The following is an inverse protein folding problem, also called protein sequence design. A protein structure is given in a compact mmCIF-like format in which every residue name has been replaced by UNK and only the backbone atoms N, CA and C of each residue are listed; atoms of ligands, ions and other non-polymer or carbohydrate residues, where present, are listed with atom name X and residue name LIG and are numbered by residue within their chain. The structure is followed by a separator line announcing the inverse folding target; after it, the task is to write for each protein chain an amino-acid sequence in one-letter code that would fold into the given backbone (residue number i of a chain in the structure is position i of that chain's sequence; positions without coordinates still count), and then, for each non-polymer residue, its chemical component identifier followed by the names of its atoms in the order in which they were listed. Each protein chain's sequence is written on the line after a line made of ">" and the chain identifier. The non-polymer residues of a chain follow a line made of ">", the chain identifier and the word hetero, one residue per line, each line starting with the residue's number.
data_IF_552249478079
#
_entry.id   IF_552249478079
#
_cell.length_a   1.000
_cell.length_b   1.000
_cell.length_c   1.000
_cell.angle_alpha   90.00
_cell.angle_beta   90.00
_cell.angle_gamma   90.00
#
_symmetry.space_group_name_H-M   'P 1'
#
loop_
_entity.id
_entity.type
_entity.pdbx_description
1 polymer ?
#
# COMPACT_ATOMS: atom_id res chain seq x y z
N UNK A 1 24.62 -4.04 12.65
CA UNK A 1 24.20 -4.39 11.40
C UNK A 1 22.99 -3.20 10.85
N UNK A 2 22.83 -2.62 9.43
CA UNK A 2 22.27 -1.74 9.43
C UNK A 2 21.21 -2.43 8.67
N UNK A 3 20.09 -1.61 8.98
CA UNK A 3 18.20 -1.72 8.54
C UNK A 3 17.74 -0.74 7.89
N UNK A 4 16.75 -1.36 6.48
CA UNK A 4 16.17 -1.33 5.86
C UNK A 4 14.82 -1.24 5.91
N UNK A 5 13.67 -0.85 5.88
CA UNK A 5 12.55 -1.02 5.16
C UNK A 5 12.12 -0.44 3.70
N UNK A 6 11.90 -1.28 2.72
CA UNK A 6 11.66 -0.21 1.38
C UNK A 6 10.24 -0.65 1.47
N UNK A 7 9.65 -0.08 0.81
CA UNK A 7 8.11 -0.42 0.21
C UNK A 7 8.29 0.47 -1.60
N UNK A 8 7.18 -0.35 -2.44
CA UNK A 8 6.80 0.54 -3.30
C UNK A 8 6.08 1.44 -3.31
N UNK A 9 5.85 2.16 -4.29
CA UNK A 9 5.18 3.08 -4.28
C UNK A 9 3.24 3.08 -3.91
N UNK A 10 3.00 2.33 -3.77
CA UNK A 10 1.73 1.81 -3.66
C UNK A 10 1.96 2.12 -1.89
N UNK A 11 2.61 2.33 -1.16
CA UNK A 11 2.33 2.42 0.17
C UNK A 11 2.37 4.44 -0.07
N UNK A 12 1.59 5.35 0.72
CA UNK A 12 1.30 6.82 0.71
C UNK A 12 2.26 7.07 1.50
N UNK A 13 2.96 6.87 2.67
CA UNK A 13 3.98 6.98 4.04
C UNK A 13 5.09 7.54 2.95
N UNK A 14 5.57 9.20 3.15
CA UNK A 14 6.84 9.35 2.72
C UNK A 14 8.03 9.40 3.56
N UNK A 15 7.91 9.32 5.09
CA UNK A 15 8.91 8.30 6.15
C UNK A 15 8.21 7.93 7.35
N UNK A 16 9.05 7.29 7.66
CA UNK A 16 8.47 6.73 9.13
C UNK A 16 8.84 7.83 10.72
N UNK A 17 8.57 7.22 12.01
CA UNK A 17 9.13 7.98 12.52
C UNK A 17 10.26 8.21 13.07
N UNK A 18 11.23 9.10 12.95
CA UNK A 18 12.54 9.13 13.39
C UNK A 18 12.76 8.35 15.01
N UNK A 19 13.98 7.21 14.43
CA UNK A 19 14.41 5.84 15.17
C UNK A 19 15.92 6.87 16.02
N UNK A 20 15.81 6.49 17.33
CA UNK A 20 17.89 6.22 17.67
C UNK A 20 18.14 5.21 17.34
N UNK A 21 17.49 4.04 16.31
CA UNK A 21 18.15 2.76 15.84
C UNK A 21 18.14 3.15 14.21
N UNK A 22 19.64 3.08 13.67
CA UNK A 22 19.41 3.48 12.58
C UNK A 22 18.49 2.38 11.26
N UNK A 23 17.55 2.37 11.16
CA UNK A 23 16.51 1.55 10.46
C UNK A 23 16.10 2.99 9.41
N UNK A 24 16.20 2.71 8.16
CA UNK A 24 16.13 3.61 6.61
C UNK A 24 14.64 3.26 6.41
N UNK A 25 14.05 4.20 5.56
CA UNK A 25 12.67 3.73 5.13
C UNK A 25 13.00 4.50 3.62
N UNK A 26 12.50 3.35 2.82
CA UNK A 26 12.49 4.06 1.16
C UNK A 26 11.29 3.92 0.05
N UNK A 27 11.35 4.37 -0.42
CA UNK A 27 10.09 3.80 -1.70
C UNK A 27 10.94 3.65 -3.13
N UNK A 28 10.31 2.77 -3.81
CA UNK A 28 10.85 2.35 -4.82
C UNK A 28 9.89 2.66 -6.30
N UNK A 29 9.84 3.77 -6.86
CA UNK A 29 8.24 4.05 -7.72
C UNK A 29 7.76 3.20 -8.53
N UNK A 30 6.56 2.99 -8.62
CA UNK A 30 5.76 2.71 -9.79
C UNK A 30 6.01 4.12 -10.75
N UNK A 31 5.25 3.83 -12.32
CA UNK A 31 5.07 4.66 -13.12
C UNK A 31 4.02 4.79 -13.63
N UNK A 32 3.06 5.88 -13.47
CA UNK A 32 2.03 6.08 -14.64
C UNK A 32 1.88 6.55 -15.69
N UNK A 33 1.65 6.07 -16.78
CA UNK A 33 1.66 6.36 -18.59
C UNK A 33 0.53 7.26 -18.51
N UNK A 34 0.28 8.21 -18.92
CA UNK A 34 -0.48 9.34 -19.42
C UNK A 34 -0.42 9.91 -20.79
N UNK A 35 -1.39 9.81 -22.20
CA UNK A 35 -0.68 10.58 -23.09
C UNK A 35 0.36 10.08 -24.01
N UNK A 36 1.12 9.00 -23.40
CA UNK A 36 2.40 9.09 -24.15
C UNK A 36 3.51 9.66 -23.47
N UNK A 37 3.27 10.03 -22.21
CA UNK A 37 4.24 10.80 -20.98
C UNK A 37 4.44 9.54 -19.98
N UNK A 38 5.40 9.20 -19.13
CA UNK A 38 5.98 8.43 -18.02
C UNK A 38 5.97 10.05 -16.78
N UNK A 39 4.93 9.51 -15.48
CA UNK A 39 4.91 9.78 -14.73
C UNK A 39 5.46 9.03 -13.12
N UNK A 40 6.65 9.00 -13.11
CA UNK A 40 7.29 8.50 -12.00
C UNK A 40 6.92 8.98 -10.84
N UNK A 41 6.19 7.66 -9.84
CA UNK A 41 5.51 8.46 -8.70
C UNK A 41 6.63 8.32 -7.42
N UNK A 42 7.24 9.46 -7.61
CA UNK A 42 8.61 9.75 -7.23
C UNK A 42 8.05 10.92 -5.47
N UNK A 43 8.90 11.39 -4.79
CA UNK A 43 8.80 12.73 -3.54
C UNK A 43 7.97 13.84 -4.39
N UNK A 44 8.92 14.08 -5.65
CA UNK A 44 8.78 15.84 -6.42
C UNK A 44 7.25 15.74 -7.31
N UNK A 45 6.69 14.59 -7.46
CA UNK A 45 5.48 14.22 -8.49
C UNK A 45 4.32 15.03 -7.63
N UNK A 46 4.22 16.11 -8.00
CA UNK A 46 2.58 16.91 -8.38
C UNK A 46 0.98 15.80 -8.74
N UNK A 47 0.61 15.38 -7.84
CA UNK A 47 -0.56 14.22 -7.47
C UNK A 47 -1.38 14.94 -8.23
N UNK A 48 -1.79 16.36 -7.74
CA UNK A 48 -2.70 16.92 -8.23
C UNK A 48 -3.56 17.49 -9.47
N UNK A 49 -2.41 17.61 -10.33
CA UNK A 49 -1.51 18.15 -11.81
C UNK A 49 -1.72 17.03 -12.14
N UNK A 50 -1.04 15.39 -11.85
CA UNK A 50 -1.32 14.55 -12.79
C UNK A 50 -2.90 13.88 -12.93
N UNK A 51 -3.58 14.16 -11.59
CA UNK A 51 -5.41 14.07 -11.51
C UNK A 51 -5.61 14.77 -12.74
N UNK A 52 -5.81 15.22 -12.68
CA UNK A 52 -6.30 16.78 -13.59
C UNK A 52 -5.88 16.66 -15.11
N UNK A 53 -4.32 16.19 -15.43
CA UNK A 53 -4.27 15.29 -16.79
C UNK A 53 -4.76 13.71 -16.66
N UNK A 54 -4.74 12.68 -15.65
CA UNK A 54 -5.62 11.82 -16.38
C UNK A 54 -6.86 11.87 -16.45
N UNK A 55 -7.92 12.98 -16.09
CA UNK A 55 -9.10 13.75 -16.21
C UNK A 55 -9.08 14.01 -17.80
N UNK A 56 -8.35 14.61 -18.33
CA UNK A 56 -8.19 15.59 -19.72
C UNK A 56 -7.97 14.28 -20.38
N UNK A 57 -7.07 12.92 -20.27
CA UNK A 57 -6.38 11.85 -21.20
C UNK A 57 -6.86 10.37 -20.58
N UNK A 58 -8.46 10.33 -20.29
CA UNK A 58 -9.08 9.11 -19.90
C UNK A 58 -8.33 8.04 -20.65
N UNK A 59 -8.33 7.92 -22.00
CA UNK A 59 -8.57 6.64 -22.69
C UNK A 59 -6.96 6.04 -22.92
N UNK A 60 -6.07 6.81 -22.76
CA UNK A 60 -4.33 6.41 -22.92
C UNK A 60 -3.73 6.67 -21.20
N UNK A 61 -4.02 5.97 -20.63
CA UNK A 61 -3.66 5.94 -19.31
C UNK A 61 -3.60 4.62 -18.57
N UNK A 62 -2.43 3.84 -18.02
CA UNK A 62 -1.79 2.64 -17.08
C UNK A 62 -0.73 2.60 -16.63
N UNK A 63 -0.53 1.57 -15.85
CA UNK A 63 0.77 1.90 -14.82
C UNK A 63 2.04 0.64 -14.88
N UNK A 64 2.85 0.85 -14.64
CA UNK A 64 3.58 -0.64 -14.28
C UNK A 64 4.29 0.06 -13.56
N UNK A 65 5.09 -1.35 -13.00
CA UNK A 65 6.10 -1.52 -11.86
C UNK A 65 6.93 -1.28 -11.71
N UNK A 66 7.80 -1.37 -10.94
CA UNK A 66 9.60 -1.08 -10.89
C UNK A 66 10.44 -2.01 -11.42
N UNK A 67 11.50 -1.71 -11.95
CA UNK A 67 12.35 -3.04 -13.02
C UNK A 67 13.09 -3.58 -11.36
N UNK A 68 13.70 -4.44 -11.64
CA UNK A 68 14.21 -5.44 -10.82
C UNK A 68 15.77 -4.26 -10.27
N UNK A 69 16.35 -3.40 -11.27
CA UNK A 69 17.31 -3.40 -10.92
C UNK A 69 17.35 -2.28 -10.07
N UNK A 70 16.10 -1.05 -10.13
CA UNK A 70 15.44 -0.20 -9.18
C UNK A 70 15.65 -0.88 -8.10
N UNK A 71 14.65 -1.68 -7.64
CA UNK A 71 14.95 -2.63 -6.37
C UNK A 71 16.33 -2.84 -5.73
N UNK A 72 16.97 -3.58 -6.62
CA UNK A 72 18.47 -4.04 -6.33
C UNK A 72 19.38 -2.85 -5.83
N UNK A 73 19.32 -1.32 -6.05
CA UNK A 73 19.65 -0.09 -6.05
C UNK A 73 19.31 -0.12 -4.76
N UNK A 74 17.80 -0.41 -3.68
CA UNK A 74 17.96 0.32 -2.72
C UNK A 74 18.43 -1.34 -1.14
N UNK A 75 18.05 -2.42 -2.42
CA UNK A 75 18.91 -3.57 -1.70
C UNK A 75 20.07 -3.77 -1.37
N UNK A 76 20.98 -3.39 -1.84
CA UNK A 76 22.23 -3.23 -2.10
C UNK A 76 23.02 -2.70 -0.78
N UNK A 77 22.38 -1.30 -0.58
CA UNK A 77 22.72 -0.41 0.60
C UNK A 77 22.83 -1.46 1.52
N UNK A 78 21.87 -2.29 2.51
CA UNK A 78 21.80 -2.40 3.86
C UNK A 78 22.50 -3.71 3.97
N UNK A 79 22.37 -3.72 5.44
CA UNK A 79 22.54 -5.65 6.13
C UNK A 79 21.20 -6.52 6.01
N UNK A 80 20.18 -5.86 6.36
CA UNK A 80 19.02 -6.65 6.58
C UNK A 80 17.72 -6.08 5.78
N UNK A 81 16.72 -6.04 5.02
CA UNK A 81 16.25 -5.48 4.33
C UNK A 81 14.61 -6.37 4.21
N UNK A 82 13.63 -5.57 4.60
CA UNK A 82 12.56 -6.10 4.42
C UNK A 82 11.87 -5.22 3.82
N UNK A 83 11.24 -5.89 2.97
CA UNK A 83 10.65 -5.37 1.23
C UNK A 83 8.98 -5.63 1.28
N UNK A 84 8.30 -4.41 1.26
CA UNK A 84 6.92 -4.29 1.46
C UNK A 84 6.23 -3.90 -0.20
N UNK A 85 5.63 -4.78 -0.66
CA UNK A 85 4.91 -4.56 -2.17
C UNK A 85 3.65 -4.67 -2.13
N UNK A 86 3.41 -3.86 -3.17
CA UNK A 86 1.61 -4.18 -3.49
C UNK A 86 1.52 -5.16 -3.67
N UNK A 87 0.01 -5.94 -3.96
CA UNK A 87 -0.28 -7.47 -4.34
C UNK A 87 0.46 -7.92 -5.41
N UNK A 88 0.98 -9.11 -5.14
CA UNK A 88 1.52 -10.01 -6.61
C UNK A 88 0.57 -9.98 -7.33
N UNK A 89 -0.53 -9.84 -7.41
CA UNK A 89 -2.03 -10.29 -8.40
C UNK A 89 -2.80 -9.21 -9.09
N UNK A 90 -2.15 -7.78 -8.05
CA UNK A 90 -2.49 -6.70 -9.33
C UNK A 90 -0.95 -5.89 -9.71
N UNK A 91 0.52 -6.53 -9.15
CA UNK A 91 1.21 -5.70 -9.88
C UNK A 91 2.78 -6.80 -10.08
N UNK A 92 3.68 -6.57 -10.73
CA UNK A 92 4.40 -7.15 -11.12
C UNK A 92 5.74 -7.03 -10.26
N UNK A 93 5.06 -5.98 -9.23
CA UNK A 93 6.22 -5.69 -8.27
C UNK A 93 7.21 -6.23 -7.84
N UNK A 94 5.89 -7.52 -6.86
CA UNK A 94 7.02 -8.42 -6.08
C UNK A 94 7.70 -9.42 -6.85
N UNK A 95 7.51 -9.68 -8.15
CA UNK A 95 8.50 -10.60 -9.11
C UNK A 95 9.49 -10.05 -9.11
N UNK A 96 9.27 -8.33 -9.49
CA UNK A 96 10.79 -7.34 -9.73
C UNK A 96 11.47 -7.69 -8.61
N UNK A 97 11.16 -7.18 -7.22
CA UNK A 97 12.09 -7.23 -5.63
C UNK A 97 12.42 -8.80 -5.82
N UNK A 98 11.45 -9.85 -6.05
CA UNK A 98 12.30 -11.32 -5.69
C UNK A 98 13.61 -11.23 -6.79
N UNK A 99 13.40 -11.29 -8.04
CA UNK A 99 14.48 -10.98 -8.68
C UNK A 99 15.42 -9.84 -8.60
N UNK A 100 15.37 -8.99 -7.65
CA UNK A 100 16.24 -7.77 -7.45
C UNK A 100 16.99 -8.71 -5.88
N UNK A 101 16.32 -8.96 -5.14
CA UNK A 101 16.44 -10.44 -4.09
C UNK A 101 18.03 -11.30 -4.90
N UNK A 102 17.42 -12.11 -5.59
CA UNK A 102 18.38 -12.93 -6.13
C UNK A 102 19.44 -12.43 -6.56
N UNK A 103 19.63 -10.93 -7.88
CA UNK A 103 21.16 -10.09 -8.05
C UNK A 103 21.61 -10.18 -6.58
N UNK A 104 21.01 -9.24 -5.77
CA UNK A 104 21.95 -9.25 -5.22
C UNK A 104 22.57 -10.31 -3.86
N UNK A 105 21.93 -11.11 -3.46
CA UNK A 105 22.56 -12.15 -2.94
C UNK A 105 23.46 -12.79 -3.86
N UNK A 106 23.34 -12.80 -5.36
CA UNK A 106 24.17 -13.35 -5.81
C UNK A 106 25.92 -12.46 -6.05
N UNK A 107 25.22 -11.35 -5.97
CA UNK A 107 26.25 -10.20 -6.44
C UNK A 107 27.28 -10.81 -5.16
N UNK A 108 26.96 -10.76 -3.82
CA UNK A 108 26.95 -9.99 -2.61
C UNK A 108 28.16 -11.83 -2.73
N UNK A 109 27.85 -12.80 -2.29
CA UNK A 109 28.14 -14.42 -2.36
C UNK A 109 29.24 -14.15 -3.30
N UNK A 110 29.29 -13.62 -4.41
CA UNK A 110 30.18 -13.64 -5.19
C UNK A 110 31.63 -13.00 -4.54
N UNK A 111 31.58 -11.40 -4.06
CA UNK A 111 32.16 -10.85 -3.34
C UNK A 111 32.93 -11.21 -2.16
N UNK A 112 32.01 -12.68 -1.28
CA UNK A 112 32.37 -13.09 -0.26
C UNK A 112 32.84 -14.36 0.23
N UNK A 113 33.16 -15.03 -1.52
CA UNK A 113 33.51 -16.07 -1.36
C UNK A 113 32.65 -16.85 -1.49
N UNK A 114 31.51 -17.14 -1.61
CA UNK A 114 30.46 -18.19 -1.41
C UNK A 114 28.91 -17.82 -0.42
N UNK A 115 29.56 -17.11 0.70
CA UNK A 115 29.28 -16.61 1.87
C UNK A 115 28.48 -15.85 1.56
N UNK A 116 27.01 -16.06 2.17
CA UNK A 116 25.73 -15.06 1.85
C UNK A 116 25.34 -14.34 3.69
N UNK A 117 26.48 -14.98 4.65
CA UNK A 117 25.78 -14.22 5.94
C UNK A 117 26.52 -12.81 6.08
N UNK A 118 25.11 -12.00 6.84
CA UNK A 118 25.43 -10.67 6.78
C UNK A 118 24.58 -9.94 5.48
N UNK A 119 24.18 -10.86 4.84
CA UNK A 119 23.30 -10.15 3.96
C UNK A 119 21.60 -10.75 3.91
N UNK A 120 20.71 -9.91 4.22
CA UNK A 120 19.78 -10.89 4.51
C UNK A 120 18.60 -9.93 3.97
N UNK A 121 17.44 -10.37 3.13
CA UNK A 121 16.38 -9.51 2.31
C UNK A 121 14.73 -10.33 2.44
N UNK A 122 13.97 -9.94 2.96
CA UNK A 122 12.76 -10.42 3.01
C UNK A 122 11.82 -9.76 2.39
N UNK A 123 10.90 -10.08 1.67
CA UNK A 123 10.23 -9.81 0.72
C UNK A 123 8.28 -10.37 1.14
N UNK A 124 7.62 -8.67 1.46
CA UNK A 124 6.24 -9.06 2.00
C UNK A 124 4.99 -8.53 0.57
N UNK A 125 4.42 -9.49 0.69
CA UNK A 125 3.45 -9.50 0.00
C UNK A 125 2.15 -8.95 0.80
N UNK A 126 1.98 -7.64 0.22
CA UNK A 126 0.97 -6.96 1.44
C UNK A 126 -0.15 -7.85 0.90
N UNK A 127 -0.37 -8.11 -0.05
CA UNK A 127 -2.08 -8.79 -0.78
C UNK A 127 -2.83 -7.82 -0.72
N UNK A 128 -2.70 -6.28 -0.66
CA UNK A 128 -3.16 -4.78 -0.50
C UNK A 128 -2.56 -4.01 -1.47
N UNK A 129 -3.06 -2.68 -1.24
CA UNK A 129 -2.50 -1.59 -1.75
C UNK A 129 -3.07 -0.65 -0.58
N UNK A 130 -2.13 0.67 -0.64
CA UNK A 130 -2.55 1.96 0.45
C UNK A 130 -2.09 1.12 1.79
N UNK A 131 -3.00 1.98 2.55
CA UNK A 131 -3.70 1.90 3.68
C UNK A 131 -2.93 0.58 4.89
N UNK A 132 -2.97 -0.76 4.24
CA UNK A 132 -2.28 -1.92 4.58
C UNK A 132 -0.85 -1.79 4.29
N UNK A 133 -0.04 -1.22 3.54
CA UNK A 133 0.99 -1.29 3.35
C UNK A 133 1.68 -0.11 4.74
N UNK A 134 0.79 0.99 5.03
CA UNK A 134 1.05 1.90 5.71
C UNK A 134 1.21 0.88 6.88
N UNK A 135 -0.09 0.61 7.54
CA UNK A 135 -0.09 -0.25 8.35
C UNK A 135 1.09 -1.36 8.96
N UNK A 136 1.63 -2.08 7.61
CA UNK A 136 3.05 -2.76 8.01
C UNK A 136 4.34 -1.93 8.13
N UNK A 137 4.45 -1.14 7.42
CA UNK A 137 5.77 -0.62 7.28
C UNK A 137 5.86 0.53 9.01
N UNK A 138 4.82 0.83 9.57
CA UNK A 138 4.68 1.53 10.71
C UNK A 138 4.82 0.33 11.92
N UNK A 139 4.28 -0.58 11.81
CA UNK A 139 4.23 -1.72 12.83
C UNK A 139 5.67 -2.00 12.85
N UNK A 140 6.60 -2.28 11.25
CA UNK A 140 7.53 -2.71 11.38
C UNK A 140 8.28 -1.68 11.81
N UNK A 141 8.66 -0.80 11.65
CA UNK A 141 9.14 0.65 12.10
C UNK A 141 9.37 0.36 13.64
N UNK A 142 8.06 0.33 14.23
CA UNK A 142 8.18 0.48 15.79
C UNK A 142 8.32 -0.57 16.61
N UNK A 143 8.29 -2.06 15.95
CA UNK A 143 9.01 -3.46 16.20
C UNK A 143 10.74 -3.08 16.26
N UNK A 144 11.12 -2.82 15.05
CA UNK A 144 12.48 -2.48 15.44
C UNK A 144 13.29 -1.90 15.88
N UNK A 145 12.65 -0.56 16.27
CA UNK A 145 12.62 0.58 17.23
C UNK A 145 12.64 0.31 18.44
N UNK A 146 11.87 -0.07 19.30
CA UNK A 146 11.55 -1.19 20.19
C UNK A 146 12.27 -2.14 20.70
N UNK A 147 12.72 -2.70 20.03
CA UNK A 147 13.45 -3.92 19.99
C UNK A 147 14.33 -4.30 19.42
N UNK A 148 15.50 -5.18 19.49
CA UNK A 148 16.91 -5.26 18.77
C UNK A 148 16.65 -6.62 18.57
N UNK A 149 15.90 -7.17 17.69
CA UNK A 149 15.07 -7.90 16.99
C UNK A 149 16.67 -8.48 16.35
N UNK A 150 16.85 -10.19 16.12
CA UNK A 150 17.26 -10.98 15.05
C UNK A 150 16.39 -10.91 13.90
N UNK A 151 17.00 -11.05 12.51
CA UNK A 151 16.31 -10.47 11.43
C UNK A 151 15.12 -11.87 11.27
N UNK A 152 15.46 -13.11 11.44
CA UNK A 152 14.11 -14.20 11.60
C UNK A 152 12.79 -13.41 13.08
N UNK A 153 13.46 -13.15 13.82
CA UNK A 153 12.15 -12.41 15.18
C UNK A 153 11.49 -11.45 14.18
N UNK A 154 12.26 -10.03 13.17
CA UNK A 154 11.68 -9.21 12.66
C UNK A 154 10.84 -9.72 11.36
N UNK A 155 11.22 -10.86 9.98
CA UNK A 155 10.35 -11.56 9.27
C UNK A 155 9.25 -11.96 10.81
N UNK A 156 9.42 -12.58 11.07
CA UNK A 156 8.08 -13.65 11.76
C UNK A 156 7.39 -12.51 12.40
N UNK A 157 7.42 -11.25 12.86
CA UNK A 157 6.88 -9.85 13.35
C UNK A 157 5.90 -9.57 12.63
N UNK A 158 6.56 -9.63 11.16
CA UNK A 158 5.83 -8.80 9.80
C UNK A 158 5.07 -9.58 9.24
N UNK A 159 5.53 -10.97 9.23
CA UNK A 159 4.58 -11.88 8.70
C UNK A 159 3.07 -12.08 9.27
N UNK A 160 3.54 -12.28 10.95
CA UNK A 160 1.88 -12.17 11.56
C UNK A 160 1.21 -10.96 11.61
N UNK A 161 1.73 -9.95 11.16
CA UNK A 161 1.19 -8.65 11.20
C UNK A 161 0.29 -8.38 9.87
N UNK A 162 1.03 -8.90 8.74
CA UNK A 162 0.38 -9.03 7.67
C UNK A 162 -1.15 -9.84 7.15
N UNK A 163 -1.05 -10.71 8.26
CA UNK A 163 -1.96 -11.75 8.30
C UNK A 163 -3.27 -11.16 8.99
N UNK A 164 -2.67 -10.79 9.96
CA UNK A 164 -3.80 -9.88 10.99
C UNK A 164 -4.12 -8.65 10.45
N UNK A 165 -3.95 -7.79 9.32
CA UNK A 165 -4.29 -6.78 8.45
C UNK A 165 -5.04 -6.60 7.62
N UNK A 166 -6.01 -5.75 6.96
CA UNK A 166 -6.44 -5.76 5.75
C UNK A 166 -6.53 -4.10 5.14
N UNK A 167 -7.39 -4.44 4.33
CA UNK A 167 -7.84 -2.99 3.49
C UNK A 167 -9.17 -3.11 2.98
N UNK A 168 -9.73 -1.81 3.24
CA UNK A 168 -10.90 -1.39 2.31
C UNK A 168 -10.57 -0.35 1.56
N UNK A 169 -11.29 -0.46 -0.12
CA UNK A 169 -11.67 0.92 -0.47
C UNK A 169 -12.59 1.14 -0.65
N UNK A 170 -13.13 2.47 -0.15
CA UNK A 170 -14.56 3.24 -0.78
C UNK A 170 -14.21 4.20 -2.24
N UNK A 171 -14.66 3.41 -3.39
CA UNK A 171 -14.79 4.41 -4.78
C UNK A 171 -16.26 4.56 -5.16
N UNK A 172 -15.51 5.87 -5.62
CA UNK A 172 -17.09 6.11 -6.80
C UNK A 172 -17.22 5.71 -7.80
N UNK A 173 -15.55 5.41 -8.31
CA UNK A 173 -15.51 4.92 -9.83
C UNK A 173 -14.40 3.48 -9.94
N UNK A 174 -14.27 2.49 -10.40
CA UNK A 174 -13.56 1.46 -11.07
C UNK A 174 -13.13 1.55 -12.37
N UNK A 175 -13.18 2.23 -13.07
CA UNK A 175 -13.08 2.78 -14.58
C UNK A 175 -11.34 2.31 -15.16
N UNK A 176 -10.11 2.75 -13.99
CA UNK A 176 -9.03 2.54 -13.84
C UNK A 176 -8.35 1.06 -13.93
N UNK A 177 -9.11 0.59 -12.52
CA UNK A 177 -8.86 -0.62 -12.63
C UNK A 177 -9.44 -2.18 -13.08
N UNK A 178 -10.84 -1.69 -14.09
CA UNK A 178 -11.11 -2.52 -15.13
C UNK A 178 -10.26 -2.68 -16.65
N UNK A 179 -9.95 -1.14 -16.83
CA UNK A 179 -9.27 -1.08 -18.36
C UNK A 179 -7.65 -1.43 -18.10
N UNK A 180 -7.27 -1.28 -16.72
CA UNK A 180 -6.11 -1.92 -16.38
C UNK A 180 -5.81 -3.39 -16.79
N UNK A 181 -6.94 -4.03 -16.00
CA UNK A 181 -7.34 -5.32 -16.20
C UNK A 181 -7.18 -5.97 -14.99
N UNK A 182 -7.47 -5.20 -13.34
CA UNK A 182 -6.96 -5.39 -12.56
C UNK A 182 -8.70 -5.88 -11.77
N UNK A 183 -9.53 -5.52 -12.33
CA UNK A 183 -10.86 -5.80 -12.19
C UNK A 183 -11.91 -6.03 -13.64
N UNK A 184 -12.49 -7.78 -13.45
CA UNK A 184 -13.39 -7.57 -14.21
C UNK A 184 -14.47 -6.68 -14.30
N UNK A 185 -15.06 -6.39 -15.96
CA UNK A 185 -15.76 -5.46 -16.48
C UNK A 185 -16.68 -5.32 -15.88
N UNK A 186 -18.00 -6.24 -15.42
CA UNK A 186 -19.07 -6.59 -14.77
C UNK A 186 -19.03 -5.74 -13.51
N UNK A 187 -17.80 -5.96 -12.82
CA UNK A 187 -18.17 -4.90 -11.55
C UNK A 187 -17.53 -3.83 -11.30
N UNK A 188 -16.86 -3.21 -12.30
CA UNK A 188 -16.50 -1.32 -12.48
C UNK A 188 -17.85 -1.14 -12.93
N UNK A 189 -19.00 -1.56 -13.63
CA UNK A 189 -20.35 -0.96 -14.28
C UNK A 189 -21.52 -0.41 -12.63
N UNK A 190 -21.13 -0.82 -11.41
CA UNK A 190 -22.17 -0.65 -10.38
C UNK A 190 -21.57 0.71 -10.00
N UNK A 191 -20.36 1.55 -9.86
CA UNK A 191 -20.29 2.89 -9.51
C UNK A 191 -20.65 4.10 -9.91
N UNK A 192 -20.81 3.61 -11.41
CA UNK A 192 -21.44 4.47 -12.49
C UNK A 192 -22.44 5.39 -12.23
N UNK A 193 -23.62 5.53 -10.66
CA UNK A 193 -24.48 6.00 -10.52
C UNK A 193 -24.32 7.15 -9.48
N UNK A 194 -24.95 8.66 -9.59
CA UNK A 194 -24.77 9.59 -9.18
C UNK A 194 -25.01 9.65 -7.51
N UNK A 195 -24.49 9.96 -6.52
CA UNK A 195 -23.66 9.31 -5.11
C UNK A 195 -24.15 7.89 -4.34
N UNK A 196 -23.31 7.19 -5.42
CA UNK A 196 -23.20 5.65 -5.04
C UNK A 196 -21.66 5.11 -4.86
N UNK A 197 -21.37 4.73 -3.50
CA UNK A 197 -20.00 4.74 -3.67
C UNK A 197 -19.97 2.97 -3.92
N UNK A 198 -18.63 2.31 -3.79
CA UNK A 198 -18.98 0.96 -3.77
C UNK A 198 -17.46 0.01 -2.92
N UNK A 199 -18.14 -0.25 -1.87
CA UNK A 199 -17.22 -0.95 -1.06
C UNK A 199 -16.33 -1.83 -0.94
N UNK A 200 -15.30 -2.25 -1.59
CA UNK A 200 -14.23 -3.55 -2.12
C UNK A 200 -13.54 -3.48 -0.96
N UNK A 201 -12.95 -4.76 -0.65
CA UNK A 201 -11.78 -5.37 0.07
C UNK A 201 -10.71 -6.08 -0.65
N UNK A 202 -9.64 -6.47 -0.45
CA UNK A 202 -8.52 -7.65 -0.99
C UNK A 202 -8.76 -8.72 -0.29
N UNK A 203 -9.27 -10.21 -1.18
CA UNK A 203 -8.92 -11.17 -1.22
C UNK A 203 -7.90 -11.99 -0.15
N UNK A 204 -8.20 -12.90 0.09
CA UNK A 204 -6.91 -13.98 0.82
C UNK A 204 -5.94 -13.88 -0.49
N UNK A 205 -6.28 -14.05 -1.44
CA UNK A 205 -4.37 -14.09 -2.76
C UNK A 205 -4.45 -12.74 -3.09
N UNK A 206 -4.82 -11.33 -2.41
CA UNK A 206 -4.36 -10.43 -2.88
C UNK A 206 -5.33 -9.69 -4.09
N UNK A 207 -6.44 -10.45 -4.53
CA UNK A 207 -7.39 -10.08 -5.58
C UNK A 207 -8.11 -8.71 -4.92
N UNK A 208 -8.88 -8.00 -6.18
CA UNK A 208 -10.00 -6.83 -5.68
C UNK A 208 -11.27 -8.06 -5.86
N UNK A 209 -12.01 -7.62 -4.15
CA UNK A 209 -13.13 -8.34 -3.65
C UNK A 209 -14.38 -7.03 -3.57
N UNK A 210 -15.59 -7.26 -4.21
CA UNK A 210 -16.40 -6.48 -3.77
C UNK A 210 -17.44 -6.65 -2.82
N UNK A 211 -17.13 -5.94 -1.63
CA UNK A 211 -18.24 -6.16 -0.30
C UNK A 211 -19.94 -5.39 -1.05
N UNK A 212 -19.88 -4.47 -1.38
CA UNK A 212 -21.10 -4.02 -2.02
C UNK A 212 -21.61 -2.58 -1.91
N UNK A 213 -22.30 -1.80 -2.43
CA UNK A 213 -22.70 -0.68 -3.03
C UNK A 213 -22.93 0.37 -1.57
N UNK A 214 -23.32 1.16 -1.25
CA UNK A 214 -23.99 1.79 -0.06
C UNK A 214 -24.06 3.47 -0.56
N UNK A 215 -25.39 4.39 -1.07
CA UNK A 215 -25.71 5.72 -1.17
C UNK A 215 -25.37 6.71 0.06
N UNK A 216 -24.59 7.33 -0.67
CA UNK A 216 -23.81 8.43 0.47
C UNK A 216 -23.05 7.60 1.77
N UNK A 217 -22.32 9.11 1.75
CA UNK A 217 -20.83 8.90 3.24
C UNK A 217 -21.73 8.33 4.46
N UNK A 218 -22.93 8.28 5.27
CA UNK A 218 -22.88 7.95 6.21
C UNK A 218 -23.56 6.15 6.17
N UNK A 219 -23.61 6.17 4.99
CA UNK A 219 -23.92 4.70 5.17
C UNK A 219 -22.42 3.73 4.52
N UNK A 220 -22.07 4.62 4.01
CA UNK A 220 -20.85 4.09 3.71
C UNK A 220 -20.05 3.67 4.83
N UNK A 221 -20.11 4.87 5.34
CA UNK A 221 -18.75 4.50 7.05
C UNK A 221 -19.76 3.32 8.09
N UNK A 222 -20.85 3.16 8.14
CA UNK A 222 -21.29 1.78 8.27
C UNK A 222 -21.34 0.72 7.81
N UNK A 223 -20.97 1.01 6.66
CA UNK A 223 -20.71 -0.92 5.86
C UNK A 223 -18.98 -1.16 6.12
N UNK A 224 -18.11 0.32 6.04
CA UNK A 224 -17.01 0.09 6.67
C UNK A 224 -16.59 -0.75 8.05
N UNK A 225 -16.97 -0.01 8.88
CA UNK A 225 -17.39 -0.37 10.41
C UNK A 225 -17.47 -1.48 10.32
N UNK A 226 -19.15 -1.81 10.17
CA UNK A 226 -19.51 -3.48 10.35
C UNK A 226 -18.30 -4.65 9.39
N UNK A 227 -18.07 -4.13 8.11
CA UNK A 227 -16.92 -4.97 7.86
C UNK A 227 -15.31 -5.68 8.46
N UNK A 228 -14.92 -4.03 9.08
CA UNK A 228 -13.93 -3.82 10.39
C UNK A 228 -14.77 -5.08 11.34
N UNK A 229 -15.34 -4.53 11.89
CA UNK A 229 -16.00 -5.76 12.92
C UNK A 229 -16.00 -7.04 12.78
N UNK A 230 -16.53 -7.63 11.01
CA UNK A 230 -16.47 -8.95 10.81
C UNK A 230 -14.98 -9.77 10.55
N UNK A 231 -14.12 -8.49 10.41
CA UNK A 231 -12.70 -8.93 10.13
C UNK A 231 -11.83 -9.54 11.79
N UNK A 232 -12.80 -8.71 12.59
CA UNK A 232 -12.26 -9.20 14.05
C UNK A 232 -11.62 -7.69 14.46
N UNK A 233 -11.90 -6.63 14.21
CA UNK A 233 -11.38 -5.62 14.36
C UNK A 233 -11.85 -4.45 16.05
N UNK A 234 -11.22 -4.38 17.00
CA UNK A 234 -11.64 -4.06 18.29
C UNK A 234 -10.45 -3.30 18.65
N UNK A 235 -10.10 -2.20 17.93
CA UNK A 235 -9.23 -0.58 17.95
C UNK A 235 -7.61 -1.45 17.53
N UNK A 236 -7.19 -0.07 17.29
CA UNK A 236 -5.41 -0.62 16.61
C UNK A 236 -5.19 0.39 15.71
N UNK A 237 -3.77 0.05 15.17
CA UNK A 237 -3.52 1.16 14.19
C UNK A 237 -4.61 1.37 12.81
N UNK A 238 -5.09 2.35 12.30
CA UNK A 238 -5.38 2.96 11.10
C UNK A 238 -5.18 3.43 10.23
N UNK A 239 -4.84 3.29 8.50
CA UNK A 239 -4.79 4.37 8.22
C UNK A 239 -5.77 4.48 7.00
N UNK A 240 -6.04 5.99 6.78
CA UNK A 240 -7.07 6.74 5.92
C UNK A 240 -6.55 7.47 4.37
N UNK A 241 -6.25 6.95 3.56
CA UNK A 241 -5.54 7.60 2.21
C UNK A 241 -7.12 8.11 1.64
N UNK A 242 -6.61 9.27 1.17
CA UNK A 242 -7.95 10.08 0.14
C UNK A 242 -7.10 10.44 -1.12
N UNK A 243 -8.24 10.51 -1.82
CA UNK A 243 -7.82 11.53 -3.18
C UNK A 243 -8.63 12.21 -2.68
N UNK A 244 -7.81 13.28 -2.67
CA UNK A 244 -8.81 15.18 -2.64
C UNK A 244 -9.66 15.16 -1.64
N UNK A 245 -9.77 14.39 -1.42
CA UNK A 245 -11.47 13.86 0.08
C UNK A 245 -11.00 13.91 1.34
N UNK A 246 -10.35 14.56 1.99
CA UNK A 246 -9.64 15.02 3.03
C UNK A 246 -11.44 14.86 3.94
N UNK A 247 -12.10 15.88 3.42
CA UNK A 247 -13.19 16.15 4.69
C UNK A 247 -14.09 14.85 5.12
N UNK A 248 -14.29 13.58 4.11
CA UNK A 248 -14.84 12.41 4.03
C UNK A 248 -13.81 11.24 5.32
N UNK A 249 -12.18 11.60 5.03
CA UNK A 249 -11.72 10.89 5.70
C UNK A 249 -11.42 11.01 7.22
N UNK A 250 -11.53 12.58 7.58
CA UNK A 250 -11.69 13.19 8.29
C UNK A 250 -13.43 12.79 9.54
N UNK A 251 -14.62 12.88 8.46
CA UNK A 251 -15.93 11.89 9.14
C UNK A 251 -15.57 10.31 9.65
N UNK A 252 -14.86 9.60 8.22
CA UNK A 252 -14.85 8.52 8.95
C UNK A 252 -13.64 8.21 9.86
N UNK A 253 -12.71 9.23 10.17
CA UNK A 253 -12.01 8.70 11.53
C UNK A 253 -13.20 9.11 12.49
N UNK A 254 -13.71 9.72 12.63
CA UNK A 254 -15.12 10.21 13.31
C UNK A 254 -15.46 9.12 14.24
N UNK A 255 -16.19 8.60 13.14
CA UNK A 255 -17.08 7.15 13.21
C UNK A 255 -16.58 5.79 13.42
N UNK A 256 -15.07 6.12 13.42
CA UNK A 256 -14.18 5.08 13.61
C UNK A 256 -14.17 5.43 14.96
N UNK A 257 -13.20 6.59 15.99
CA UNK A 257 -13.76 6.59 17.29
C UNK A 257 -14.54 7.08 18.06
N UNK A 258 -15.67 6.86 17.67
CA UNK A 258 -17.14 6.30 18.21
C UNK A 258 -17.10 5.21 18.27
N UNK A 259 -16.62 4.20 17.51
CA UNK A 259 -17.17 3.22 18.04
C UNK A 259 -15.72 2.27 18.83
N UNK A 260 -14.67 2.55 18.18
CA UNK A 260 -13.65 2.27 19.10
C UNK A 260 -12.42 3.25 19.44
N UNK A 261 -12.66 4.26 20.65
CA UNK A 261 -11.65 5.58 21.20
C UNK A 261 -10.22 5.16 21.27
N UNK A 262 -10.24 4.25 21.32
CA UNK A 262 -8.66 4.19 21.14
C UNK A 262 -7.60 3.79 20.38
N UNK A 263 -8.37 3.67 18.99
CA UNK A 263 -7.50 3.43 17.91
C UNK A 263 -6.79 4.66 17.57
N UNK A 264 -5.28 4.11 17.42
CA UNK A 264 -4.75 5.64 16.16
C UNK A 264 -5.01 5.23 15.06
N UNK A 265 -5.80 6.95 14.55
CA UNK A 265 -5.75 6.92 12.96
C UNK A 265 -4.87 7.63 12.34
N UNK A 266 -4.59 7.34 11.56
CA UNK A 266 -3.73 8.69 10.44
C UNK A 266 -4.73 8.55 9.38
N UNK A 267 -4.31 9.95 8.60
CA UNK A 267 -4.73 9.98 7.47
C UNK A 267 -3.82 10.83 6.34
N UNK A 268 -3.75 10.21 5.02
CA UNK A 268 -2.75 11.04 3.92
C UNK A 268 -3.27 11.36 2.81
N UNK A 269 -2.83 12.03 2.44
CA UNK A 269 -3.45 12.24 0.81
C UNK A 269 -2.20 10.85 -0.25
N UNK A 270 -3.27 9.93 -0.73
CA UNK A 270 -2.88 9.06 -1.94
C UNK A 270 -1.59 10.11 -2.62
N UNK A 271 -0.65 8.82 -2.91
CA UNK A 271 0.74 9.41 -4.18
C UNK A 271 0.04 8.61 -5.03
N UNK A 272 0.80 8.97 -6.53
CA UNK A 272 0.19 8.83 -7.52
C UNK A 272 -0.36 7.38 -7.83
N UNK A 273 0.29 6.28 -7.46
CA UNK A 273 -0.41 5.26 -8.09
C UNK A 273 -1.71 4.58 -7.38
N UNK A 274 -1.58 4.97 -6.10
CA UNK A 274 -2.89 4.95 -5.20
C UNK A 274 -4.29 5.73 -5.88
N UNK A 275 -4.06 6.57 -6.18
CA UNK A 275 -4.55 8.19 -6.22
C UNK A 275 -5.20 8.00 -8.10
N UNK A 276 -4.57 7.48 -8.93
CA UNK A 276 -4.89 6.85 -10.19
C UNK A 276 -6.03 6.11 -9.91
N UNK A 277 -5.62 4.65 -9.33
CA UNK A 277 -6.56 3.31 -8.93
C UNK A 277 -7.60 4.14 -8.09
N UNK A 278 -7.99 4.29 -7.29
CA UNK A 278 -8.79 4.98 -6.41
C UNK A 278 -10.04 5.92 -6.61
N UNK A 279 -9.02 6.67 -7.69
CA UNK A 279 -9.98 7.80 -8.61
C UNK A 279 -10.57 9.06 -7.72
N UNK A 280 -11.39 9.99 -8.36
CA UNK A 280 -11.46 10.97 -7.87
C UNK A 280 -11.97 10.75 -6.64
N UNK A 281 -12.05 11.34 -5.13
CA UNK A 281 -12.83 11.19 -4.05
C UNK A 281 -12.48 10.12 -3.75
N UNK A 282 -11.62 8.94 -4.06
CA UNK A 282 -11.78 7.47 -3.35
C UNK A 282 -10.80 7.75 -2.08
N UNK A 283 -11.91 6.28 -1.12
CA UNK A 283 -10.55 6.07 0.09
C UNK A 283 -9.90 4.55 0.07
N UNK A 284 -8.84 4.94 0.89
CA UNK A 284 -8.66 3.26 1.29
C UNK A 284 -8.18 3.20 2.54
N UNK A 285 -8.48 2.23 3.46
CA UNK A 285 -8.42 2.19 4.68
C UNK A 285 -7.57 0.97 5.07
N UNK A 286 -6.36 1.18 5.57
CA UNK A 286 -5.57 0.37 5.87
C UNK A 286 -5.86 -0.18 7.44
N UNK A 287 -6.09 -1.42 8.03
CA UNK A 287 -6.41 -1.44 9.24
C UNK A 287 -5.48 -2.90 10.32
N UNK A 288 -5.29 -3.22 11.08
CA UNK A 288 -4.55 -4.18 12.01
C UNK A 288 -5.02 -4.40 13.49
N UNK A 289 -4.95 -5.52 13.79
CA UNK A 289 -6.04 -5.75 15.02
C UNK A 289 -5.17 -6.57 15.99
N UNK A 290 -5.27 -7.03 17.39
CA UNK A 290 -4.26 -7.78 17.68
C UNK A 290 -3.78 -9.48 17.37
#
# INVERSE_FOLDING_TARGET
>A
MSWAIVADSSCNLRSIEASDHSTEYSTVPLVIHVGGVDYVDGENLDVHELNRIIAEEPEASSSSCPSAGVWAEQFRKFDNVIAVTISANLSGSYEAASMARNIVLDEYAREHKGVISGKNIHLVDSRAAGGKLEVLVTELSRYLNDNDPTFEQAVAFIDNIEEKSQVLFSLSSYENLTKNGRMPRLAGALASRLNIRVLGTASHEGTIKIVGPARGEKKMAKKIIASMEGDGFSGGLVFIDHVENEPAALQLKQTILERWPESEIHILPCRALCSYYAENQGLIIGYTWA
#
